data_IF_129390008316
#
_entry.id   IF_129390008316
#
_cell.length_a   1.000
_cell.length_b   1.000
_cell.length_c   1.000
_cell.angle_alpha   90.00
_cell.angle_beta   90.00
_cell.angle_gamma   90.00
#
_symmetry.space_group_name_H-M   'P 1'
#
loop_
_entity.id
_entity.type
_entity.pdbx_description
1 polymer ?
#
# COMPACT_ATOMS: atom_id res chain seq x y z
N UNK A 1 -13.79 -36.86 -9.18
CA UNK A 1 -14.15 -37.74 -10.83
C UNK A 1 -14.63 -36.11 -11.87
N UNK A 2 -15.68 -35.33 -11.54
CA UNK A 2 -16.19 -33.55 -12.23
C UNK A 2 -15.00 -33.10 -12.91
N UNK A 3 -14.04 -33.25 -12.58
CA UNK A 3 -12.77 -32.23 -13.50
C UNK A 3 -12.37 -32.82 -14.87
N UNK A 4 -12.58 -34.53 -15.02
CA UNK A 4 -12.15 -35.01 -16.17
C UNK A 4 -12.87 -35.06 -17.25
N UNK A 5 -14.39 -34.54 -16.90
CA UNK A 5 -15.33 -34.76 -18.27
C UNK A 5 -14.84 -33.17 -19.12
N UNK A 6 -14.55 -31.93 -18.30
CA UNK A 6 -14.34 -30.45 -19.26
C UNK A 6 -12.86 -30.61 -20.10
N UNK A 7 -12.17 -31.88 -20.40
CA UNK A 7 -11.07 -31.79 -21.03
C UNK A 7 -11.56 -31.69 -22.63
N UNK A 8 -12.68 -32.26 -22.73
CA UNK A 8 -13.31 -33.16 -24.52
C UNK A 8 -13.80 -31.95 -24.88
N UNK A 9 -13.67 -30.74 -24.91
CA UNK A 9 -14.79 -29.49 -25.72
C UNK A 9 -14.01 -28.88 -26.48
N UNK A 10 -13.45 -29.17 -27.67
CA UNK A 10 -12.62 -28.39 -28.27
C UNK A 10 -14.31 -27.33 -28.98
N UNK A 11 -14.48 -26.05 -28.91
CA UNK A 11 -15.42 -25.19 -29.73
C UNK A 11 -14.51 -25.46 -31.33
N UNK A 12 -15.80 -25.64 -32.14
CA UNK A 12 -15.32 -25.07 -33.56
C UNK A 12 -14.98 -24.04 -33.66
N UNK A 13 -14.42 -23.35 -34.15
CA UNK A 13 -13.96 -21.77 -34.34
C UNK A 13 -13.95 -21.54 -35.93
N UNK A 14 -15.48 -20.95 -36.10
CA UNK A 14 -15.81 -20.49 -37.37
C UNK A 14 -15.76 -19.17 -37.30
N UNK A 15 -14.61 -18.15 -37.69
CA UNK A 15 -14.51 -16.84 -37.31
C UNK A 15 -15.10 -15.82 -37.89
N UNK A 16 -16.26 -15.90 -39.06
CA UNK A 16 -17.28 -15.28 -39.22
C UNK A 16 -18.55 -15.20 -38.27
N UNK A 17 -18.22 -15.86 -37.26
CA UNK A 17 -19.82 -15.44 -36.05
C UNK A 17 -19.05 -14.26 -34.77
N UNK A 18 -17.66 -14.42 -34.21
CA UNK A 18 -17.12 -13.81 -33.57
C UNK A 18 -17.36 -11.97 -34.11
N UNK A 19 -17.25 -11.61 -35.42
CA UNK A 19 -17.71 -10.09 -35.64
C UNK A 19 -18.46 -9.37 -35.02
N UNK A 20 -20.23 -10.07 -35.01
CA UNK A 20 -21.31 -9.60 -34.48
C UNK A 20 -21.41 -9.54 -32.97
N UNK A 21 -20.91 -10.06 -32.45
CA UNK A 21 -20.59 -10.27 -30.52
C UNK A 21 -20.67 -8.82 -30.08
N UNK A 22 -20.00 -7.93 -31.07
CA UNK A 22 -19.31 -6.63 -30.58
C UNK A 22 -20.23 -5.31 -29.94
N UNK A 23 -21.28 -5.67 -31.13
CA UNK A 23 -22.78 -5.47 -30.90
C UNK A 23 -23.95 -5.13 -29.66
N UNK A 24 -23.90 -6.04 -28.61
CA UNK A 24 -24.50 -6.18 -28.00
C UNK A 24 -23.49 -6.78 -26.49
N UNK A 25 -23.70 -5.33 -26.08
CA UNK A 25 -22.79 -5.90 -24.86
C UNK A 25 -23.64 -6.61 -23.69
N UNK A 26 -23.86 -7.47 -23.70
CA UNK A 26 -25.17 -8.21 -22.91
C UNK A 26 -23.46 -8.71 -22.16
N UNK A 27 -23.35 -8.15 -20.97
CA UNK A 27 -23.13 -8.40 -19.54
C UNK A 27 -22.95 -9.88 -19.19
N UNK A 28 -22.45 -10.34 -19.62
CA UNK A 28 -22.38 -12.18 -18.65
C UNK A 28 -21.58 -12.17 -17.88
N UNK A 29 -22.09 -11.54 -16.64
CA UNK A 29 -21.05 -11.89 -15.43
C UNK A 29 -20.98 -13.24 -14.92
N UNK A 30 -19.57 -13.31 -15.50
CA UNK A 30 -18.68 -14.92 -14.84
C UNK A 30 -18.78 -15.31 -13.68
N UNK A 31 -19.53 -16.12 -13.23
CA UNK A 31 -20.04 -15.98 -11.42
C UNK A 31 -18.92 -16.81 -11.04
N UNK A 32 -17.91 -17.23 -12.05
CA UNK A 32 -16.77 -17.92 -11.22
C UNK A 32 -15.57 -17.21 -11.26
N UNK A 33 -15.65 -15.79 -11.75
CA UNK A 33 -14.35 -14.67 -11.22
C UNK A 33 -14.94 -13.91 -10.28
N UNK A 34 -16.27 -13.30 -10.19
CA UNK A 34 -16.75 -12.36 -9.39
C UNK A 34 -16.31 -12.23 -7.93
N UNK A 35 -16.11 -13.44 -7.51
CA UNK A 35 -15.72 -13.82 -5.94
C UNK A 35 -14.26 -12.51 -6.32
N UNK A 36 -13.09 -13.72 -7.37
CA UNK A 36 -12.07 -12.90 -7.46
C UNK A 36 -11.99 -11.11 -7.38
N UNK A 37 -13.06 -10.82 -8.27
CA UNK A 37 -13.00 -9.47 -8.30
C UNK A 37 -13.44 -8.99 -7.48
N UNK A 38 -14.26 -8.99 -6.32
CA UNK A 38 -15.15 -8.55 -5.74
C UNK A 38 -13.54 -8.77 -3.98
N UNK A 39 -13.12 -9.74 -3.92
CA UNK A 39 -11.98 -10.09 -3.53
C UNK A 39 -11.10 -8.60 -3.38
N UNK A 40 -10.31 -8.90 -4.54
CA UNK A 40 -9.61 -7.58 -5.08
C UNK A 40 -9.60 -6.17 -4.51
N UNK A 41 -11.63 -5.89 -5.17
CA UNK A 41 -11.59 -4.96 -4.68
C UNK A 41 -11.52 -4.49 -3.48
N UNK A 42 -12.50 -5.04 -2.75
CA UNK A 42 -12.63 -4.67 -1.32
C UNK A 42 -11.37 -4.89 -0.28
N UNK A 43 -9.96 -5.70 -0.61
CA UNK A 43 -9.25 -5.96 -0.21
C UNK A 43 -8.24 -4.70 -0.30
N UNK A 44 -8.38 -4.49 -2.00
CA UNK A 44 -7.61 -3.25 -1.60
C UNK A 44 -8.14 -1.70 -1.22
N UNK A 45 -9.23 -2.02 -1.21
CA UNK A 45 -10.35 -0.94 -0.98
C UNK A 45 -9.66 -1.00 0.74
N UNK A 46 -9.92 -1.71 1.32
CA UNK A 46 -9.13 -1.57 2.96
C UNK A 46 -7.92 -1.04 3.21
N UNK A 47 -6.72 -1.61 2.13
CA UNK A 47 -5.82 -1.24 2.12
C UNK A 47 -5.50 0.33 2.16
N UNK A 48 -6.14 0.96 0.74
CA UNK A 48 -6.55 2.19 0.37
C UNK A 48 -6.48 3.06 1.74
N UNK A 49 -7.52 2.75 2.73
CA UNK A 49 -8.05 3.81 3.62
C UNK A 49 -7.26 4.12 4.63
N UNK A 50 -6.31 3.37 4.98
CA UNK A 50 -5.23 3.84 6.37
C UNK A 50 -3.82 3.32 6.28
N UNK A 51 -3.44 2.63 5.18
CA UNK A 51 -2.07 1.91 4.83
C UNK A 51 -0.84 3.26 4.48
N UNK A 52 -2.00 4.12 3.39
CA UNK A 52 -0.83 5.35 2.91
C UNK A 52 -0.50 6.15 3.79
N UNK A 53 -1.47 6.61 4.92
CA UNK A 53 -1.73 7.89 5.95
C UNK A 53 -1.11 6.77 7.36
N UNK A 54 -0.51 5.93 7.29
CA UNK A 54 -0.23 5.45 8.95
C UNK A 54 1.57 6.22 8.82
N UNK A 55 2.73 6.37 8.19
CA UNK A 55 3.50 7.06 8.54
C UNK A 55 3.36 8.43 9.22
N UNK A 56 2.26 9.26 8.77
CA UNK A 56 1.84 10.28 9.07
C UNK A 56 1.14 10.41 10.79
N UNK A 57 0.12 9.19 10.69
CA UNK A 57 -0.17 8.96 12.00
C UNK A 57 1.04 8.92 13.09
N UNK A 58 1.95 7.94 12.95
CA UNK A 58 2.66 7.34 13.65
C UNK A 58 3.84 8.70 13.86
N UNK A 59 3.91 9.84 12.97
CA UNK A 59 4.31 11.19 13.38
C UNK A 59 3.66 12.04 14.16
N UNK A 60 2.33 11.93 13.78
CA UNK A 60 1.74 13.00 14.77
C UNK A 60 1.37 11.97 16.12
N UNK A 61 1.78 10.77 16.47
CA UNK A 61 2.13 9.97 17.65
C UNK A 61 3.66 10.45 18.70
N UNK A 62 4.09 11.26 17.54
CA UNK A 62 5.71 11.72 18.12
C UNK A 62 6.90 11.46 17.48
N UNK A 63 6.38 10.43 16.62
CA UNK A 63 7.95 9.06 16.37
C UNK A 63 8.44 10.22 15.66
N UNK A 64 9.84 9.91 15.10
CA UNK A 64 11.02 10.67 14.57
C UNK A 64 10.93 9.97 13.27
N UNK A 65 11.12 10.25 12.04
CA UNK A 65 11.55 9.97 10.72
C UNK A 65 12.31 8.21 10.59
N UNK A 66 13.13 8.69 11.53
CA UNK A 66 14.13 7.06 11.64
C UNK A 66 13.11 5.99 11.98
N UNK A 67 12.38 6.34 13.45
CA UNK A 67 11.17 5.32 13.56
C UNK A 67 10.06 4.74 13.22
N UNK A 68 9.74 6.11 12.13
CA UNK A 68 8.82 5.60 11.09
C UNK A 68 9.72 4.61 10.02
N UNK A 69 10.88 5.10 9.56
CA UNK A 69 11.59 4.31 8.51
C UNK A 69 11.49 2.76 8.88
N UNK A 70 12.09 2.26 10.12
CA UNK A 70 12.23 0.96 10.44
C UNK A 70 11.36 0.44 10.91
N UNK A 71 9.85 1.20 10.93
CA UNK A 71 8.59 0.75 10.97
C UNK A 71 7.99 0.02 9.76
N UNK A 72 8.09 1.21 8.55
CA UNK A 72 7.60 0.69 7.03
C UNK A 72 8.85 -0.25 6.49
N UNK A 73 10.00 -0.64 7.08
CA UNK A 73 10.85 -0.75 6.87
C UNK A 73 11.03 -2.58 6.84
N UNK A 74 9.91 -2.90 8.37
CA UNK A 74 9.73 -3.97 8.56
C UNK A 74 8.86 -4.89 7.69
N UNK A 75 7.41 -4.17 6.93
CA UNK A 75 7.01 -5.02 6.48
C UNK A 75 7.36 -5.73 5.21
N UNK A 76 8.29 -5.30 4.51
CA UNK A 76 9.16 -6.22 2.96
C UNK A 76 9.97 -7.29 3.43
N UNK A 77 10.34 -7.06 5.05
CA UNK A 77 11.02 -8.16 5.84
C UNK A 77 10.25 -9.64 6.24
N UNK A 78 9.40 -9.52 6.89
CA UNK A 78 8.17 -9.66 7.48
C UNK A 78 7.72 -10.52 6.41
N UNK A 79 6.86 -9.64 5.08
CA UNK A 79 6.80 -10.82 4.28
C UNK A 79 7.48 -11.69 3.15
N UNK A 80 8.67 -10.79 3.11
CA UNK A 80 9.54 -12.14 2.45
C UNK A 80 9.93 -13.22 3.15
N UNK A 81 10.05 -13.65 4.43
CA UNK A 81 9.83 -14.33 5.23
C UNK A 81 8.59 -15.04 5.43
N UNK A 82 7.34 -14.50 6.13
CA UNK A 82 6.60 -15.22 6.30
C UNK A 82 5.35 -15.68 4.79
N UNK A 83 5.74 -14.82 4.23
CA UNK A 83 4.68 -15.56 2.42
C UNK A 83 5.71 -17.09 2.06
N UNK A 84 6.67 -17.44 1.69
CA UNK A 84 6.92 -18.80 2.01
C UNK A 84 6.31 -19.74 3.05
N UNK A 85 6.00 -19.63 4.39
CA UNK A 85 5.92 -20.36 5.47
C UNK A 85 4.16 -20.48 5.41
N UNK A 86 3.59 -19.53 4.65
CA UNK A 86 1.99 -19.76 4.55
C UNK A 86 1.80 -20.58 3.24
N UNK A 87 2.74 -19.89 2.43
CA UNK A 87 2.51 -21.36 0.90
C UNK A 87 2.80 -22.50 1.43
N UNK A 88 4.08 -22.72 1.98
CA UNK A 88 4.19 -24.39 2.44
C UNK A 88 2.93 -25.02 3.53
N UNK A 89 2.82 -24.37 4.76
CA UNK A 89 1.47 -24.79 5.39
C UNK A 89 0.65 -24.82 4.34
N UNK A 90 -0.17 -24.06 3.51
CA UNK A 90 -1.38 -23.93 2.77
C UNK A 90 -0.88 -25.29 1.95
N UNK A 91 -0.07 -25.16 1.44
CA UNK A 91 0.30 -26.77 0.34
C UNK A 91 0.08 -27.73 0.92
N UNK A 92 0.53 -28.31 2.15
CA UNK A 92 1.24 -29.18 2.98
C UNK A 92 -0.37 -30.10 3.61
N UNK A 93 -1.43 -28.47 4.28
CA UNK A 93 -2.17 -28.94 4.71
C UNK A 93 -3.70 -29.28 3.52
N UNK A 94 -3.34 -28.19 2.30
CA UNK A 94 -4.49 -28.52 1.76
C UNK A 94 -5.92 -27.73 1.37
N UNK A 95 -5.05 -26.60 3.03
CA UNK A 95 -6.25 -25.36 3.10
C UNK A 95 -5.99 -23.97 2.81
N UNK A 96 -6.09 -23.92 1.94
CA UNK A 96 -5.02 -22.47 0.99
C UNK A 96 -6.54 -21.49 1.24
N UNK A 97 -7.77 -21.90 1.68
CA UNK A 97 -9.22 -21.20 1.38
C UNK A 97 -9.48 -20.91 3.06
N UNK A 98 -9.05 -21.80 4.06
CA UNK A 98 -9.50 -21.58 5.22
C UNK A 98 -8.32 -20.83 6.09
N UNK A 99 -6.54 -20.68 5.57
CA UNK A 99 -5.90 -19.80 5.50
C UNK A 99 -5.91 -18.39 5.21
N UNK A 100 -6.56 -18.30 3.82
CA UNK A 100 -6.39 -16.73 3.46
C UNK A 100 -7.40 -16.12 4.54
N UNK A 101 -9.05 -16.91 4.83
CA UNK A 101 -10.13 -16.47 5.83
C UNK A 101 -9.47 -16.01 7.09
N UNK A 102 -8.31 -17.37 7.93
CA UNK A 102 -7.45 -16.66 8.72
C UNK A 102 -6.63 -15.60 8.79
N UNK A 103 -5.60 -15.21 7.93
CA UNK A 103 -5.30 -14.17 7.75
C UNK A 103 -5.94 -12.94 6.93
N UNK A 104 -7.02 -12.90 6.56
CA UNK A 104 -7.65 -11.85 6.88
C UNK A 104 -8.14 -11.30 8.19
N UNK A 105 -9.06 -12.17 9.10
CA UNK A 105 -9.19 -11.82 10.08
C UNK A 105 -8.53 -11.41 11.57
N UNK A 106 -7.57 -12.08 11.11
CA UNK A 106 -5.70 -12.15 11.59
C UNK A 106 -5.24 -10.26 11.25
N UNK A 107 -5.51 -10.22 10.54
CA UNK A 107 -4.99 -8.90 9.86
C UNK A 107 -5.79 -7.58 9.95
N UNK A 108 -7.14 -7.45 10.45
CA UNK A 108 -8.12 -7.16 10.78
C UNK A 108 -8.40 -6.85 12.26
N UNK A 109 -8.16 -8.41 13.02
CA UNK A 109 -7.49 -7.96 14.53
C UNK A 109 -6.58 -7.34 15.12
N UNK A 110 -5.31 -7.59 13.99
CA UNK A 110 -4.24 -6.39 14.74
C UNK A 110 -4.29 -4.92 14.43
N UNK A 111 -4.78 -4.52 13.38
CA UNK A 111 -4.91 -2.86 12.73
C UNK A 111 -5.89 -2.22 13.83
N UNK A 112 -6.94 -3.19 14.44
CA UNK A 112 -7.72 -2.84 15.24
C UNK A 112 -7.51 -2.08 16.59
N UNK A 113 -6.11 -2.94 16.54
CA UNK A 113 -5.24 -2.58 18.45
C UNK A 113 -4.61 -1.36 17.92
N UNK A 114 -4.27 -0.78 17.21
CA UNK A 114 -4.29 1.03 16.82
C UNK A 114 -4.08 1.84 17.53
N UNK A 115 -6.43 1.52 17.78
CA UNK A 115 -6.88 2.37 18.68
C UNK A 115 -6.70 2.97 20.04
N UNK A 116 -5.64 1.16 20.45
CA UNK A 116 -5.74 1.48 21.91
C UNK A 116 -3.84 2.08 21.91
N UNK A 117 -2.94 2.71 20.89
CA UNK A 117 -2.06 3.34 20.98
C UNK A 117 -2.10 4.59 21.52
N UNK A 118 -1.25 4.87 22.74
CA UNK A 118 -1.10 6.03 23.46
C UNK A 118 -1.08 7.41 22.31
N UNK A 119 -1.74 8.64 22.78
CA UNK A 119 -1.44 9.22 21.79
C UNK A 119 -0.36 10.70 23.17
N UNK A 120 0.79 10.45 22.66
CA UNK A 120 1.93 11.93 23.10
C UNK A 120 1.58 12.83 23.22
N UNK A 121 1.10 13.59 22.19
CA UNK A 121 0.93 15.16 22.16
C UNK A 121 -0.30 15.42 22.74
N UNK A 122 -1.01 14.97 23.51
CA UNK A 122 -2.38 15.47 24.21
C UNK A 122 -1.95 15.62 25.61
N UNK A 123 -0.85 14.97 26.19
CA UNK A 123 -0.44 14.52 27.38
C UNK A 123 0.68 16.05 27.85
N UNK A 124 1.01 16.96 26.56
CA UNK A 124 1.89 18.06 26.74
C UNK A 124 1.03 19.40 26.90
N UNK A 125 -0.32 18.94 26.18
CA UNK A 125 -0.89 20.21 26.54
C UNK A 125 -1.69 20.64 28.01
N UNK A 126 -2.00 19.07 29.17
CA UNK A 126 -2.41 19.34 30.36
C UNK A 126 -1.59 19.53 30.96
N UNK A 127 -0.10 19.27 30.83
CA UNK A 127 0.60 19.67 31.35
C UNK A 127 0.98 21.40 31.85
N UNK A 128 0.79 21.60 30.64
CA UNK A 128 1.20 23.51 30.74
C UNK A 128 -0.45 24.10 31.10
N UNK A 129 -1.95 23.70 31.15
CA UNK A 129 -2.64 24.08 31.67
C UNK A 129 -2.64 23.77 33.10
N UNK A 130 -1.60 23.30 33.90
CA UNK A 130 -1.91 23.17 35.47
C UNK A 130 -0.69 23.86 35.95
N UNK A 131 0.23 24.88 35.08
CA UNK A 131 0.93 25.87 36.52
C UNK A 131 0.37 27.09 36.09
N UNK A 132 -0.52 27.64 35.59
CA UNK A 132 -1.15 28.96 35.54
C UNK A 132 -2.49 29.17 36.56
N UNK A 133 -2.36 29.73 37.84
CA UNK A 133 -3.13 30.03 38.77
C UNK A 133 -3.23 29.94 39.81
N UNK A 134 -1.80 30.80 40.42
CA UNK A 134 -2.17 30.96 41.82
C UNK A 134 -2.45 32.44 42.16
N UNK A 135 -3.56 33.12 42.23
CA UNK A 135 -4.36 34.45 42.32
C UNK A 135 -3.18 35.23 43.12
N UNK A 136 -2.28 36.09 42.96
CA UNK A 136 -2.27 37.31 44.08
C UNK A 136 -3.06 38.39 44.26
N UNK A 137 -3.58 38.58 45.33
CA UNK A 137 -4.67 39.33 45.58
C UNK A 137 -3.90 41.25 45.43
N UNK A 138 -5.16 41.84 44.68
CA UNK A 138 -4.23 43.09 44.78
C UNK A 138 -4.39 43.80 46.01
N UNK A 139 -3.58 44.07 46.30
CA UNK A 139 -3.58 45.50 47.40
C UNK A 139 -3.04 46.71 46.89
N UNK A 140 -3.76 47.79 46.42
CA UNK A 140 -3.56 49.36 47.41
C UNK A 140 -3.80 50.20 46.48
N UNK A 141 -5.09 51.04 46.69
CA UNK A 141 -4.84 52.22 46.13
C UNK A 141 -4.24 53.29 46.81
N UNK A 142 -3.69 53.82 46.26
CA UNK A 142 -3.31 55.45 47.06
C UNK A 142 -1.97 56.26 46.53
N UNK A 143 -2.15 57.36 45.38
CA UNK A 143 -1.53 59.06 45.74
C UNK A 143 -0.08 59.13 45.43
N UNK A 144 -0.64 60.38 44.49
CA UNK A 144 0.40 61.08 43.89
C UNK A 144 1.26 61.48 44.40
N UNK A 145 2.26 61.91 43.21
CA UNK A 145 3.50 62.92 43.26
C UNK A 145 4.95 62.58 43.06
N UNK A 146 4.78 64.06 42.05
CA UNK A 146 6.29 64.04 41.33
C UNK A 146 6.92 63.83 40.25
N UNK A 147 7.60 64.58 39.67
CA UNK A 147 8.79 64.50 38.54
C UNK A 147 10.27 63.80 38.82
N UNK A 148 10.85 63.43 37.14
CA UNK A 148 12.47 63.12 36.67
C UNK A 148 12.62 62.33 37.21
N UNK A 149 12.70 61.29 36.36
CA UNK A 149 14.22 60.94 35.55
C UNK A 149 13.98 60.16 34.24
N UNK A 150 14.19 60.48 33.20
CA UNK A 150 14.11 60.13 31.69
C UNK A 150 15.80 59.18 31.67
N UNK A 151 15.29 58.36 31.52
CA UNK A 151 16.28 57.40 30.96
C UNK A 151 16.00 56.32 30.18
N UNK A 152 16.16 56.53 28.80
CA UNK A 152 15.80 55.85 27.62
C UNK A 152 16.87 54.40 27.51
N UNK A 153 16.11 53.75 28.18
CA UNK A 153 16.23 52.50 27.82
C UNK A 153 15.30 51.41 26.22
N UNK A 154 16.17 51.33 25.43
CA UNK A 154 16.07 50.64 24.23
C UNK A 154 15.53 49.33 24.80
N UNK A 155 14.17 49.42 23.45
CA UNK A 155 13.63 48.16 23.43
C UNK A 155 14.46 47.53 22.73
N UNK A 156 15.02 46.17 23.36
CA UNK A 156 15.67 45.46 22.58
C UNK A 156 14.74 44.26 22.77
N UNK A 157 14.48 44.35 21.59
CA UNK A 157 13.79 42.45 20.85
C UNK A 157 14.59 41.48 21.76
N UNK A 158 13.92 41.11 22.69
CA UNK A 158 14.55 39.46 23.25
C UNK A 158 13.29 39.02 22.61
N UNK A 159 13.41 38.73 21.01
CA UNK A 159 13.51 37.32 19.65
C UNK A 159 14.38 35.93 21.51
N UNK A 160 13.32 35.64 22.13
CA UNK A 160 13.99 33.93 22.57
C UNK A 160 13.85 33.30 21.73
N UNK A 161 15.64 33.26 21.70
CA UNK A 161 16.42 32.63 21.00
C UNK A 161 15.90 30.76 21.48
N UNK A 162 15.36 30.03 20.75
CA UNK A 162 15.08 28.85 20.55
C UNK A 162 16.50 27.96 20.92
N UNK A 163 17.23 28.11 21.74
CA UNK A 163 18.55 27.43 21.97
C UNK A 163 17.95 25.84 21.16
N UNK A 164 18.96 25.49 20.21
CA UNK A 164 18.73 23.67 20.30
C UNK A 164 19.32 23.63 21.08
N UNK A 165 18.75 22.90 21.79
CA UNK A 165 19.73 21.54 22.47
C UNK A 165 18.91 20.13 22.18
N UNK A 166 20.35 19.38 21.52
CA UNK A 166 20.00 18.29 20.65
C UNK A 166 19.82 17.12 21.15
N UNK A 167 19.13 17.09 22.79
CA UNK A 167 19.26 16.14 23.44
C UNK A 167 17.58 16.19 24.59
N UNK A 168 16.47 16.44 23.56
CA UNK A 168 15.21 15.69 24.29
C UNK A 168 15.34 14.61 25.00
N UNK A 169 15.28 14.53 26.36
CA UNK A 169 15.23 13.12 26.89
C UNK A 169 14.08 12.94 26.14
N UNK A 170 13.52 11.57 25.53
CA UNK A 170 12.26 11.41 25.13
C UNK A 170 11.54 11.19 25.91
N UNK A 171 10.34 11.57 26.06
CA UNK A 171 8.98 10.97 27.07
C UNK A 171 9.35 9.61 26.89
N UNK A 172 9.27 8.93 27.58
CA UNK A 172 8.94 7.56 28.22
C UNK A 172 7.43 6.76 27.05
N UNK A 173 6.47 7.85 27.05
CA UNK A 173 5.63 7.60 26.26
C UNK A 173 5.43 7.00 25.15
N UNK A 174 6.41 8.03 24.56
CA UNK A 174 6.79 7.68 22.43
C UNK A 174 7.81 6.97 22.61
N UNK A 175 8.45 6.41 23.13
CA UNK A 175 9.09 5.07 23.51
C UNK A 175 8.14 3.37 23.45
N UNK A 176 6.86 3.77 24.45
CA UNK A 176 6.14 2.76 24.42
C UNK A 176 4.84 2.42 23.40
N UNK A 177 4.38 3.69 22.72
CA UNK A 177 4.15 4.02 21.41
C UNK A 177 4.63 3.02 19.93
N UNK A 178 5.98 3.86 19.97
CA UNK A 178 7.08 3.00 19.14
C UNK A 178 7.01 1.18 19.39
N UNK A 179 7.04 0.78 20.22
CA UNK A 179 7.05 -0.75 20.84
C UNK A 179 5.67 -0.98 20.71
N UNK A 180 4.43 -0.61 20.86
CA UNK A 180 3.15 -1.13 20.43
C UNK A 180 3.26 -1.09 19.45
N UNK A 181 3.54 -0.12 18.16
CA UNK A 181 3.36 0.21 16.94
C UNK A 181 4.04 -0.93 15.90
N UNK A 182 5.59 -0.85 16.75
CA UNK A 182 6.21 -2.13 16.35
C UNK A 182 5.68 -3.67 16.07
N UNK A 183 4.95 -4.04 17.20
CA UNK A 183 4.45 -5.03 17.92
C UNK A 183 3.13 -5.75 16.97
N UNK A 184 2.51 -4.28 16.96
CA UNK A 184 0.69 -4.45 16.33
C UNK A 184 1.51 -4.65 14.68
N UNK A 185 2.47 -3.70 14.16
CA UNK A 185 2.44 -3.72 12.37
C UNK A 185 3.65 -5.22 12.25
N UNK A 186 4.26 -5.55 12.67
CA UNK A 186 4.59 -7.12 12.64
C UNK A 186 3.93 -7.95 12.56
N UNK A 187 3.23 -7.76 13.77
CA UNK A 187 2.09 -9.17 13.85
C UNK A 187 0.71 -9.23 12.72
N UNK A 188 0.03 -7.92 12.28
CA UNK A 188 -0.52 -7.60 10.85
C UNK A 188 0.38 -8.05 9.88
N UNK A 189 1.62 -7.90 9.54
CA UNK A 189 2.43 -8.12 8.26
C UNK A 189 2.37 -9.77 8.40
N UNK A 190 2.96 -10.23 9.21
CA UNK A 190 2.86 -11.62 9.26
C UNK A 190 1.41 -12.47 8.99
N UNK A 191 0.41 -11.93 9.40
CA UNK A 191 -0.90 -12.34 8.39
C UNK A 191 -1.35 -11.38 7.27
N UNK A 192 -0.69 -10.60 6.99
CA UNK A 192 -1.14 -9.89 5.77
C UNK A 192 -0.14 -10.79 4.74
N UNK A 193 1.15 -11.21 4.98
CA UNK A 193 2.12 -11.89 3.80
C UNK A 193 0.94 -13.21 3.39
N UNK A 194 0.66 -13.66 3.96
CA UNK A 194 -0.50 -14.93 3.81
C UNK A 194 -1.21 -14.79 3.15
N UNK A 195 -1.97 -13.98 2.82
CA UNK A 195 -3.35 -13.76 1.82
C UNK A 195 -2.66 -13.50 0.42
N UNK A 196 -2.08 -11.84 0.44
CA UNK A 196 -2.26 -12.03 -0.93
C UNK A 196 -1.41 -12.51 -1.88
N UNK A 197 -0.35 -13.30 -1.77
CA UNK A 197 0.55 -14.35 -2.34
C UNK A 197 -0.16 -15.44 -3.10
N UNK A 198 -1.05 -16.08 -1.96
CA UNK A 198 -2.03 -17.43 -1.98
C UNK A 198 -3.26 -16.96 -2.84
N UNK A 199 -3.42 -15.41 -2.65
CA UNK A 199 -4.89 -15.35 -3.87
C UNK A 199 -3.82 -15.19 -5.04
N UNK A 200 -3.38 -14.40 -5.46
CA UNK A 200 -2.28 -14.06 -6.33
C UNK A 200 -2.30 -15.66 -7.63
N UNK A 201 -1.35 -16.41 -6.52
CA UNK A 201 -1.44 -17.88 -7.02
C UNK A 201 -2.85 -18.82 -7.50
N UNK A 202 -3.61 -18.72 -6.40
CA UNK A 202 -4.87 -19.26 -7.02
C UNK A 202 -5.64 -18.23 -8.11
N UNK A 203 -5.50 -17.29 -7.85
CA UNK A 203 -6.08 -16.27 -9.79
C UNK A 203 -5.66 -16.75 -10.87
N UNK A 204 -4.30 -16.58 -10.59
CA UNK A 204 -3.63 -17.75 -11.95
C UNK A 204 -3.93 -18.72 -12.70
N UNK A 205 -4.05 -19.65 -11.34
CA UNK A 205 -4.12 -20.83 -11.81
C UNK A 205 -5.52 -20.91 -12.16
N UNK A 206 -6.85 -19.76 -11.91
CA UNK A 206 -8.25 -20.14 -12.07
C UNK A 206 -8.22 -19.57 -13.62
N UNK A 207 -6.91 -18.66 -14.02
CA UNK A 207 -7.40 -18.32 -15.15
C UNK A 207 -6.32 -19.23 -16.01
N UNK A 208 -6.19 -20.15 -15.67
CA UNK A 208 -5.65 -21.23 -16.50
C UNK A 208 -6.61 -22.29 -17.08
N UNK A 209 -7.09 -22.49 -15.89
CA UNK A 209 -8.51 -23.39 -16.05
C UNK A 209 -9.29 -22.86 -16.69
N UNK A 210 -9.99 -21.08 -16.66
CA UNK A 210 -10.70 -20.85 -17.65
C UNK A 210 -10.18 -19.91 -18.58
N UNK A 211 -10.07 -19.94 -19.89
CA UNK A 211 -9.48 -19.94 -20.97
C UNK A 211 -10.24 -18.30 -21.78
N UNK A 212 -9.15 -17.24 -21.89
CA UNK A 212 -10.40 -15.87 -22.13
C UNK A 212 -11.03 -14.31 -20.53
N UNK A 213 -10.04 -15.42 -19.55
CA UNK A 213 -9.57 -14.63 -18.48
C UNK A 213 -8.65 -14.10 -17.87
N UNK A 214 -8.29 -12.91 -18.17
CA UNK A 214 -6.66 -12.96 -18.04
C UNK A 214 -6.41 -12.26 -16.44
N UNK A 215 -5.10 -12.76 -16.08
CA UNK A 215 -4.89 -12.33 -14.48
C UNK A 215 -5.23 -11.00 -14.31
N UNK A 216 -4.48 -10.09 -15.40
CA UNK A 216 -3.73 -8.60 -14.97
C UNK A 216 -5.26 -8.02 -15.39
N UNK A 217 -6.44 -8.30 -16.00
CA UNK A 217 -7.59 -8.02 -15.84
C UNK A 217 -8.46 -8.51 -14.85
N UNK A 218 -8.12 -9.66 -13.77
CA UNK A 218 -8.56 -9.49 -12.75
C UNK A 218 -7.70 -8.37 -11.51
N UNK A 219 -6.45 -8.41 -11.27
CA UNK A 219 -6.12 -7.42 -10.94
C UNK A 219 -6.29 -6.27 -10.93
N UNK A 220 -6.79 -5.93 -12.11
CA UNK A 220 -7.03 -4.21 -12.36
C UNK A 220 -8.22 -3.85 -11.67
N UNK A 221 -8.94 -4.75 -11.05
CA UNK A 221 -10.35 -4.26 -10.09
C UNK A 221 -9.83 -3.87 -8.89
N UNK A 222 -8.98 -4.22 -8.38
CA UNK A 222 -7.82 -3.94 -7.64
C UNK A 222 -6.92 -2.61 -7.22
N UNK A 223 -7.03 -2.07 -8.06
CA UNK A 223 -6.21 -0.58 -8.58
C UNK A 223 -7.16 0.11 -9.06
N UNK A 224 -8.36 -0.23 -9.61
CA UNK A 224 -9.57 0.57 -9.82
C UNK A 224 -10.28 1.18 -8.23
N UNK A 225 -10.15 -0.57 -7.44
CA UNK A 225 -10.62 0.16 -5.99
C UNK A 225 -9.71 1.52 -5.58
N UNK A 226 -8.29 0.95 -5.00
CA UNK A 226 -7.24 2.15 -5.10
C UNK A 226 -7.98 3.41 -5.28
N UNK A 227 -7.73 3.42 -6.92
CA UNK A 227 -8.74 4.83 -7.39
C UNK A 227 -9.64 5.79 -7.77
N UNK A 228 -10.92 4.63 -6.98
CA UNK A 228 -12.04 5.35 -6.13
C UNK A 228 -11.83 5.64 -4.71
N UNK A 229 -11.67 4.44 -4.33
CA UNK A 229 -11.73 4.65 -2.57
C UNK A 229 -10.56 5.94 -1.81
N UNK A 230 -9.89 5.79 -2.48
CA UNK A 230 -8.38 6.62 -1.84
C UNK A 230 -8.84 8.25 -1.82
N UNK A 231 -9.46 8.81 -2.79
CA UNK A 231 -9.57 10.35 -2.75
C UNK A 231 -11.10 10.72 -2.19
N UNK A 232 -12.02 9.38 -2.03
CA UNK A 232 -13.19 9.23 -0.94
C UNK A 232 -12.80 9.40 0.59
N UNK A 233 -11.64 9.07 0.88
CA UNK A 233 -11.00 8.54 1.77
C UNK A 233 -10.30 10.00 2.48
N UNK A 234 -9.70 10.54 1.71
CA UNK A 234 -8.92 11.60 1.70
C UNK A 234 -9.73 12.89 1.96
N UNK A 235 -11.04 13.20 0.95
CA UNK A 235 -12.10 14.05 1.53
C UNK A 235 -12.54 13.65 2.75
N UNK A 236 -12.79 12.60 3.13
CA UNK A 236 -13.72 11.86 4.70
C UNK A 236 -12.47 12.67 5.67
N UNK A 237 -11.22 12.65 5.10
CA UNK A 237 -10.13 12.93 6.43
C UNK A 237 -10.07 14.50 6.78
N UNK A 238 -10.48 15.02 5.53
CA UNK A 238 -10.14 16.76 5.70
C UNK A 238 -11.78 17.18 6.39
N UNK A 239 -12.48 16.73 5.92
CA UNK A 239 -14.24 16.21 6.74
C UNK A 239 -14.59 16.65 7.74
N UNK A 240 -13.68 15.34 8.35
CA UNK A 240 -13.88 15.10 10.00
C UNK A 240 -12.83 15.55 10.60
N UNK A 241 -11.68 15.94 10.18
CA UNK A 241 -11.18 17.02 10.76
C UNK A 241 -11.78 18.62 11.10
N UNK A 242 -11.67 18.81 10.01
CA UNK A 242 -13.10 20.24 10.41
C UNK A 242 -14.19 20.01 11.64
N UNK A 243 -14.81 18.73 11.80
CA UNK A 243 -16.16 18.31 12.31
C UNK A 243 -15.12 18.13 13.74
N UNK A 244 -14.28 17.58 13.72
CA UNK A 244 -13.42 17.49 15.17
C UNK A 244 -12.68 19.10 15.88
N UNK A 245 -12.18 19.86 14.56
CA UNK A 245 -11.88 20.97 15.53
C UNK A 245 -13.29 22.21 15.41
N UNK A 246 -14.47 21.85 14.74
CA UNK A 246 -15.50 22.43 15.48
C UNK A 246 -16.25 22.27 16.41
N UNK A 247 -16.38 21.28 16.84
CA UNK A 247 -17.20 20.42 18.31
C UNK A 247 -15.96 20.21 19.32
N UNK A 248 -15.15 20.09 19.05
CA UNK A 248 -13.89 19.52 19.94
C UNK A 248 -14.64 18.30 20.65
N UNK A 249 -15.12 16.83 19.65
CA UNK A 249 -15.23 15.74 19.71
C UNK A 249 -14.35 14.92 18.85
N UNK A 250 -13.52 14.27 19.79
CA UNK A 250 -12.69 13.04 19.24
C UNK A 250 -13.22 11.67 19.71
N UNK A 251 -13.54 10.98 19.06
CA UNK A 251 -13.78 9.57 19.36
C UNK A 251 -12.62 8.53 19.91
N UNK A 252 -12.44 8.23 21.46
CA UNK A 252 -11.91 7.91 22.47
C UNK A 252 -10.78 8.68 22.39
N UNK A 253 -10.78 10.33 22.01
CA UNK A 253 -9.44 11.11 22.56
C UNK A 253 -8.64 10.91 21.09
N UNK A 254 -8.69 10.14 19.86
CA UNK A 254 -8.10 9.93 18.68
C UNK A 254 -8.72 10.13 17.35
N UNK A 255 -8.34 10.90 16.41
CA UNK A 255 -8.73 11.51 15.37
C UNK A 255 -8.66 10.37 13.91
N UNK A 256 -7.82 9.09 14.11
CA UNK A 256 -7.88 8.49 13.70
C UNK A 256 -8.71 6.80 13.82
N UNK A 257 -9.42 6.43 14.94
CA UNK A 257 -10.38 5.99 15.39
C UNK A 257 -10.93 5.42 14.25
N UNK A 258 -11.94 6.18 13.88
CA UNK A 258 -12.98 6.21 12.55
C UNK A 258 -12.42 5.49 11.10
N UNK A 259 -11.08 5.78 11.13
CA UNK A 259 -10.10 5.47 10.06
C UNK A 259 -9.84 3.72 10.50
N UNK A 260 -9.37 3.41 11.45
CA UNK A 260 -9.63 1.86 11.81
C UNK A 260 -10.54 1.42 11.21
N UNK A 261 -11.37 1.82 12.08
CA UNK A 261 -12.60 0.86 12.11
C UNK A 261 -13.44 1.00 10.60
N UNK A 262 -13.22 1.46 9.93
CA UNK A 262 -13.84 1.88 8.26
C UNK A 262 -13.05 0.70 8.00
N UNK A 263 -11.55 0.88 7.84
CA UNK A 263 -10.81 -0.02 7.64
C UNK A 263 -10.86 -1.38 7.81
N UNK A 264 -11.25 -2.08 9.10
CA UNK A 264 -11.63 -3.12 9.71
C UNK A 264 -13.21 -3.76 9.38
N UNK A 265 -13.68 -2.87 9.01
CA UNK A 265 -14.91 -3.36 8.36
C UNK A 265 -14.86 -3.71 6.54
N UNK A 266 -13.97 -2.91 6.29
CA UNK A 266 -13.87 -2.85 4.55
C UNK A 266 -13.18 -4.21 4.36
N UNK A 267 -12.08 -4.78 5.02
CA UNK A 267 -11.32 -5.77 5.59
C UNK A 267 -12.56 -7.09 5.84
N UNK A 268 -13.16 -7.24 6.78
CA UNK A 268 -13.88 -7.93 7.49
C UNK A 268 -14.97 -8.00 6.38
N UNK A 269 -15.38 -7.21 5.16
CA UNK A 269 -16.38 -7.62 4.17
C UNK A 269 -15.51 -8.42 3.18
N UNK A 270 -14.08 -8.31 2.65
CA UNK A 270 -13.73 -9.15 2.35
C UNK A 270 -13.92 -10.81 2.35
N UNK A 271 -14.24 -11.17 3.33
CA UNK A 271 -14.44 -12.43 3.84
C UNK A 271 -15.85 -13.44 3.39
N UNK A 272 -16.50 -12.70 2.93
CA UNK A 272 -17.66 -12.97 2.15
C UNK A 272 -17.30 -13.55 0.63
N UNK A 273 -16.50 -12.94 -0.06
CA UNK A 273 -16.59 -13.25 -1.36
C UNK A 273 -15.52 -14.46 -1.54
N UNK A 274 -14.10 -14.47 -0.19
CA UNK A 274 -12.88 -15.11 -0.41
C UNK A 274 -13.73 -16.63 0.33
N UNK A 275 -15.08 -16.62 1.13
CA UNK A 275 -15.45 -17.90 1.21
C UNK A 275 -16.10 -18.61 0.26
N UNK A 276 -16.82 -18.06 -1.06
CA UNK A 276 -16.95 -17.97 -2.12
C UNK A 276 -15.87 -18.53 -3.70
N UNK A 277 -15.02 -18.41 -3.00
CA UNK A 277 -13.50 -18.66 -4.08
C UNK A 277 -13.32 -19.96 -4.32
N UNK A 278 -13.21 -20.41 -5.57
CA UNK A 278 -12.65 -21.92 -5.95
C UNK A 278 -11.41 -21.79 -5.56
N UNK A 279 -10.93 -22.77 -5.03
CA UNK A 279 -9.45 -22.88 -4.71
C UNK A 279 -8.81 -24.06 -5.89
N UNK A 280 -8.23 -24.12 -6.44
CA UNK A 280 -7.29 -24.89 -6.73
C UNK A 280 -5.90 -25.74 -5.86
N UNK A 281 -6.28 -26.65 -5.73
CA UNK A 281 -5.15 -27.52 -5.14
C UNK A 281 -4.04 -27.07 -6.30
N UNK A 282 -3.15 -27.13 -5.21
CA UNK A 282 -1.31 -27.00 -5.12
C UNK A 282 -0.52 -28.47 -5.33
N UNK A 283 0.64 -28.42 -6.12
CA UNK A 283 1.16 -29.68 -5.60
C UNK A 283 2.09 -29.27 -4.70
N UNK A 284 3.06 -29.85 -3.29
CA UNK A 284 4.02 -29.09 -2.70
C UNK A 284 4.97 -29.43 -3.59
N UNK A 285 6.05 -28.74 -3.62
CA UNK A 285 7.46 -28.48 -4.05
C UNK A 285 7.93 -29.72 -3.45
N UNK A 286 8.60 -30.55 -4.18
CA UNK A 286 9.43 -31.48 -2.97
C UNK A 286 10.56 -30.87 -2.17
N UNK A 287 11.26 -29.88 -2.60
CA UNK A 287 12.12 -29.30 -1.73
C UNK A 287 12.51 -27.42 -1.95
N UNK A 288 11.82 -26.85 -1.42
CA UNK A 288 11.30 -25.23 -1.59
C UNK A 288 12.68 -24.71 -1.67
N UNK A 289 13.70 -24.96 -0.88
CA UNK A 289 14.81 -24.40 -0.62
C UNK A 289 15.72 -24.74 -1.69
N UNK A 290 15.86 -26.08 -2.25
CA UNK A 290 17.03 -26.42 -2.94
C UNK A 290 16.46 -25.54 -4.32
N UNK A 291 15.23 -25.71 -5.05
CA UNK A 291 14.96 -24.92 -6.15
C UNK A 291 15.15 -23.59 -5.78
N UNK A 292 14.84 -22.68 -4.92
CA UNK A 292 15.01 -21.39 -4.69
C UNK A 292 16.75 -20.95 -4.82
N UNK A 293 17.85 -21.71 -4.16
CA UNK A 293 19.15 -22.24 -4.42
C UNK A 293 19.68 -22.02 -5.82
N UNK A 294 19.39 -22.85 -6.52
CA UNK A 294 19.43 -23.46 -7.67
C UNK A 294 18.68 -21.91 -8.55
N UNK A 295 18.00 -21.56 -8.49
CA UNK A 295 17.54 -20.70 -9.51
C UNK A 295 18.57 -19.33 -9.01
N UNK A 296 18.73 -18.92 -7.49
CA UNK A 296 20.01 -17.72 -7.85
C UNK A 296 21.32 -18.14 -8.17
N UNK A 297 21.75 -19.22 -8.95
CA UNK A 297 22.70 -20.20 -9.35
C UNK A 297 22.77 -19.19 -10.39
N UNK A 298 21.35 -18.92 -11.46
CA UNK A 298 21.71 -18.68 -12.62
C UNK A 298 22.06 -16.98 -12.66
N UNK A 299 23.18 -16.17 -13.68
CA UNK A 299 23.80 -15.34 -13.69
C UNK A 299 22.10 -14.15 -13.96
N UNK A 300 21.54 -14.05 -14.75
CA UNK A 300 20.68 -13.64 -15.15
C UNK A 300 19.59 -13.67 -14.38
N UNK A 301 19.18 -14.55 -13.63
CA UNK A 301 18.02 -14.11 -12.60
C UNK A 301 18.89 -12.96 -11.11
N UNK A 302 19.78 -13.55 -10.84
CA UNK A 302 20.83 -12.84 -10.34
C UNK A 302 20.82 -11.56 -9.83
N UNK A 303 21.37 -11.25 -11.64
CA UNK A 303 21.60 -9.89 -11.89
C UNK A 303 20.03 -9.32 -11.99
N UNK A 304 18.85 -9.95 -12.36
CA UNK A 304 17.60 -9.41 -12.52
C UNK A 304 17.06 -8.84 -11.51
N UNK A 305 17.48 -10.03 -9.91
CA UNK A 305 16.99 -9.79 -8.54
C UNK A 305 17.60 -8.36 -7.75
N UNK A 306 19.24 -8.58 -8.29
CA UNK A 306 19.60 -7.11 -8.03
C UNK A 306 18.41 -5.69 -8.07
N UNK A 307 18.54 -5.60 -9.43
CA UNK A 307 18.11 -4.67 -9.82
C UNK A 307 15.99 -4.51 -9.12
N UNK A 308 15.34 -5.16 -9.16
CA UNK A 308 14.56 -5.76 -8.29
C UNK A 308 14.75 -5.44 -7.03
N UNK A 309 15.51 -5.88 -5.83
CA UNK A 309 16.12 -5.26 -4.63
C UNK A 309 15.99 -3.53 -4.95
N UNK A 310 16.99 -3.07 -5.41
CA UNK A 310 17.19 -1.54 -6.17
C UNK A 310 15.70 -0.78 -6.25
N UNK A 311 15.22 -1.47 -7.08
CA UNK A 311 13.64 -0.93 -7.37
C UNK A 311 12.56 -0.56 -6.27
N UNK A 312 12.94 -1.83 -5.07
CA UNK A 312 11.88 -2.11 -4.14
C UNK A 312 12.53 -1.07 -2.86
N UNK A 313 13.50 -1.13 -3.18
CA UNK A 313 14.14 0.21 -1.91
C UNK A 313 13.81 1.46 -2.49
N UNK A 314 13.39 1.73 -3.68
CA UNK A 314 13.00 3.19 -4.24
C UNK A 314 11.33 3.48 -3.93
N UNK A 315 10.72 1.85 -4.14
CA UNK A 315 9.22 1.75 -3.46
C UNK A 315 8.88 1.72 -2.24
N UNK A 316 9.61 1.32 -1.54
CA UNK A 316 9.89 1.56 -0.05
C UNK A 316 9.85 2.81 0.75
N UNK A 317 11.18 3.39 0.05
CA UNK A 317 11.21 4.72 0.44
C UNK A 317 10.09 5.98 0.03
N UNK A 318 9.74 6.00 -1.17
CA UNK A 318 8.39 6.83 -1.47
C UNK A 318 7.12 6.19 -1.09
N UNK A 319 6.87 5.01 -0.55
CA UNK A 319 5.88 4.40 0.23
C UNK A 319 5.50 4.98 1.45
N UNK A 320 6.83 5.31 2.16
CA UNK A 320 7.46 5.58 3.69
C UNK A 320 7.09 6.54 3.94
N UNK A 321 7.98 7.90 2.82
CA UNK A 321 7.86 9.12 3.36
C UNK A 321 7.12 10.40 1.93
N UNK A 322 6.50 9.71 0.77
CA UNK A 322 5.70 10.37 0.04
C UNK A 322 5.22 11.13 0.86
N UNK A 323 4.15 10.76 1.63
CA UNK A 323 3.05 11.28 2.05
C UNK A 323 3.33 12.23 3.04
N UNK A 324 4.15 11.83 3.65
CA UNK A 324 4.73 12.10 4.90
C UNK A 324 5.76 13.75 4.79
N UNK A 325 6.19 13.77 3.38
CA UNK A 325 7.05 14.82 2.46
C UNK A 325 5.96 16.00 2.71
N UNK A 326 4.65 15.22 1.84
CA UNK A 326 3.80 16.34 1.28
C UNK A 326 2.90 17.03 2.41
N UNK A 327 2.87 16.15 3.56
CA UNK A 327 2.06 16.84 4.43
C UNK A 327 3.10 17.69 5.56
N UNK A 328 4.39 17.71 5.30
CA UNK A 328 5.60 18.93 5.51
C UNK A 328 5.65 20.51 4.51
N UNK A 329 5.05 19.91 3.45
CA UNK A 329 4.55 20.70 2.48
C UNK A 329 3.32 21.36 2.82
N UNK A 330 2.49 21.55 3.65
CA UNK A 330 1.18 21.74 4.20
C UNK A 330 -0.34 20.73 2.79
N UNK A 331 0.10 20.24 1.86
CA UNK A 331 -0.72 19.30 0.96
C UNK A 331 -1.68 19.26 1.92
N UNK A 332 -2.70 19.00 1.00
CA UNK A 332 -4.46 18.76 1.63
C UNK A 332 -4.53 16.90 1.61
N UNK A 333 -4.80 16.27 2.18
CA UNK A 333 -5.51 15.36 2.34
C UNK A 333 -6.00 14.54 1.34
N UNK A 334 -6.78 15.55 0.37
CA UNK A 334 -7.19 15.64 -1.01
C UNK A 334 -6.16 15.12 -1.75
N UNK A 335 -5.43 16.30 -1.88
CA UNK A 335 -3.97 15.95 -2.61
C UNK A 335 -3.12 14.73 -2.17
N UNK A 336 -3.02 14.47 -1.13
CA UNK A 336 -1.95 13.19 -1.35
C UNK A 336 -2.71 11.92 -1.51
N UNK A 337 -4.16 12.05 -1.37
CA UNK A 337 -5.13 10.96 -1.92
C UNK A 337 -4.88 10.58 -3.53
N UNK A 338 -5.14 11.94 -4.06
CA UNK A 338 -5.00 12.19 -5.56
C UNK A 338 -3.81 10.93 -5.86
N UNK A 339 -2.40 11.20 -5.22
CA UNK A 339 -1.41 10.47 -5.41
C UNK A 339 -1.43 9.46 -5.82
N UNK A 340 -2.23 8.84 -4.94
CA UNK A 340 -2.23 7.01 -5.16
C UNK A 340 -3.27 6.78 -6.43
N UNK A 341 -4.41 7.76 -6.64
CA UNK A 341 -4.70 7.73 -8.12
C UNK A 341 -3.97 7.97 -8.92
N UNK A 342 -2.77 8.78 -8.98
CA UNK A 342 -1.79 8.90 -10.19
C UNK A 342 -0.89 7.79 -10.18
N UNK A 343 -0.71 6.97 -8.87
CA UNK A 343 -0.20 5.24 -9.08
C UNK A 343 -0.58 4.79 -9.70
N UNK A 344 -1.84 3.96 -9.44
CA UNK A 344 -2.94 3.13 -10.09
C UNK A 344 -3.39 3.63 -11.55
N UNK A 345 -3.21 4.24 -12.18
CA UNK A 345 -4.18 4.85 -13.00
C UNK A 345 -3.28 4.49 -14.36
N UNK A 346 -1.73 5.02 -14.50
CA UNK A 346 -0.50 4.45 -15.13
C UNK A 346 -0.58 3.32 -14.88
N UNK A 347 -0.63 2.56 -13.66
CA UNK A 347 -0.17 1.03 -14.12
C UNK A 347 -1.44 0.43 -14.80
N UNK A 348 -2.40 0.94 -14.36
CA UNK A 348 -3.48 0.07 -15.17
C UNK A 348 -3.31 -0.06 -16.50
N UNK A 349 -3.34 0.96 -17.18
CA UNK A 349 -2.83 1.24 -18.57
C UNK A 349 -1.63 0.59 -18.96
N UNK A 350 -0.67 0.77 -17.90
CA UNK A 350 0.42 -0.38 -18.91
C UNK A 350 0.41 -1.45 -18.78
N UNK A 351 -0.35 -1.84 -17.57
CA UNK A 351 -0.73 -3.40 -17.41
C UNK A 351 -1.61 -3.59 -18.65
N UNK A 352 -2.62 -3.06 -19.23
CA UNK A 352 -3.89 -3.36 -20.50
C UNK A 352 -2.79 -3.70 -21.65
N UNK A 353 -1.71 -2.88 -21.61
CA UNK A 353 -1.44 -2.20 -23.10
C UNK A 353 0.03 -3.24 -22.77
N UNK A 354 0.76 -3.94 -21.26
CA UNK A 354 2.05 -4.02 -21.50
C UNK A 354 2.61 -5.31 -22.92
N UNK A 355 2.03 -5.79 -23.67
CA UNK A 355 1.88 -7.17 -25.03
C UNK A 355 2.57 -5.92 -25.96
N UNK A 356 1.71 -4.95 -26.07
CA UNK A 356 2.19 -3.62 -27.37
C UNK A 356 3.59 -3.28 -26.87
N UNK A 357 3.56 -2.76 -25.54
CA UNK A 357 4.72 -1.81 -25.17
C UNK A 357 5.83 -2.64 -25.48
N UNK A 358 5.88 -3.59 -24.84
CA UNK A 358 6.79 -4.87 -24.90
C UNK A 358 7.08 -5.23 -26.77
N UNK A 359 6.21 -5.58 -27.32
CA UNK A 359 6.83 -5.27 -28.79
C UNK A 359 7.14 -4.15 -29.27
N UNK A 360 7.16 -3.33 -29.32
CA UNK A 360 7.71 -1.68 -29.52
C UNK A 360 8.87 -1.55 -29.09
N UNK A 361 9.48 -1.67 -27.53
CA UNK A 361 10.12 -1.60 -26.99
C UNK A 361 11.29 -2.20 -26.59
N UNK A 362 10.67 -3.81 -27.13
CA UNK A 362 11.53 -5.59 -26.51
C UNK A 362 11.17 -5.60 -24.97
N UNK A 363 11.97 -5.94 -24.59
CA UNK A 363 12.19 -6.96 -23.04
C UNK A 363 12.92 -5.70 -22.16
N UNK A 364 14.24 -5.82 -22.75
CA UNK A 364 15.33 -5.27 -22.44
C UNK A 364 14.96 -3.73 -22.21
N UNK A 365 14.45 -3.03 -23.18
CA UNK A 365 13.91 -1.46 -23.39
C UNK A 365 13.01 -1.41 -22.18
N UNK A 366 12.01 -1.95 -22.01
CA UNK A 366 10.98 -1.70 -20.75
C UNK A 366 11.63 -1.86 -19.60
N UNK A 367 12.19 -2.69 -19.33
CA UNK A 367 12.96 -2.50 -18.23
C UNK A 367 14.04 -1.21 -18.11
N UNK A 368 14.68 -0.86 -19.16
CA UNK A 368 15.59 0.23 -19.03
C UNK A 368 14.92 1.48 -18.40
N UNK A 369 13.65 1.35 -19.46
CA UNK A 369 12.55 2.87 -19.69
C UNK A 369 12.04 2.77 -17.90
N UNK A 370 11.55 1.84 -17.59
CA UNK A 370 10.97 2.07 -16.09
C UNK A 370 12.31 2.37 -14.98
N UNK A 371 13.37 2.10 -15.05
CA UNK A 371 14.20 2.38 -14.13
C UNK A 371 14.56 3.92 -14.53
N UNK A 372 15.06 4.41 -15.92
CA UNK A 372 14.71 5.50 -16.05
C UNK A 372 13.48 6.53 -15.34
N UNK A 373 12.44 5.86 -15.87
CA UNK A 373 11.05 6.65 -15.32
C UNK A 373 11.40 6.98 -13.78
N UNK A 374 12.01 5.94 -12.88
CA UNK A 374 11.99 6.07 -11.31
C UNK A 374 13.11 7.12 -10.85
N UNK A 375 14.19 7.35 -11.71
CA UNK A 375 15.32 8.50 -11.75
C UNK A 375 14.68 9.59 -11.93
N UNK A 376 13.33 9.86 -12.79
CA UNK A 376 13.02 10.99 -13.37
C UNK A 376 12.01 11.65 -12.06
N UNK A 377 11.26 10.42 -11.80
CA UNK A 377 10.07 10.20 -10.29
C UNK A 377 11.12 11.20 -9.04
N UNK A 378 12.14 10.28 -8.56
CA UNK A 378 13.02 10.86 -7.63
C UNK A 378 13.57 12.19 -7.75
N UNK A 379 14.19 12.49 -8.82
CA UNK A 379 14.38 13.93 -9.48
C UNK A 379 13.24 15.09 -9.23
N UNK A 380 12.02 14.39 -9.98
CA UNK A 380 10.95 15.35 -9.42
C UNK A 380 10.85 15.61 -8.08
N UNK A 381 10.96 14.98 -7.07
CA UNK A 381 10.49 15.08 -5.77
C UNK A 381 11.40 16.00 -5.11
N UNK A 382 12.87 16.10 -6.02
CA UNK A 382 13.66 17.20 -5.25
C UNK A 382 13.13 18.61 -5.75
N UNK A 383 12.30 18.66 -6.39
CA UNK A 383 11.77 19.93 -7.26
C UNK A 383 10.42 21.05 -6.81
N UNK A 384 10.38 19.58 -6.26
CA UNK A 384 8.61 20.39 -5.82
C UNK A 384 8.54 21.59 -4.90
N UNK A 385 7.83 22.83 -5.61
CA UNK A 385 7.68 23.76 -4.86
C UNK A 385 6.79 23.74 -3.95
N UNK A 386 7.41 24.56 -2.55
CA UNK A 386 5.99 24.48 -1.16
C UNK A 386 4.97 25.24 -2.17
N UNK A 387 4.83 26.28 -2.79
CA UNK A 387 3.54 26.73 -3.04
C UNK A 387 2.88 25.86 -4.67
N UNK A 388 3.45 25.03 -4.53
CA UNK A 388 2.76 24.13 -6.17
C UNK A 388 3.11 22.85 -5.67
N UNK A 389 2.43 22.49 -4.90
CA UNK A 389 2.45 21.04 -4.65
C UNK A 389 1.51 19.79 -5.63
N UNK A 390 0.73 20.80 -5.78
CA UNK A 390 -0.01 20.02 -7.08
C UNK A 390 1.19 18.90 -8.12
N UNK A 391 2.10 19.97 -8.23
CA UNK A 391 3.51 19.35 -9.45
C UNK A 391 3.60 17.40 -9.10
N UNK A 392 3.52 17.36 -7.58
CA UNK A 392 3.75 16.09 -7.61
C UNK A 392 3.00 15.07 -8.44
N UNK A 393 1.36 15.41 -9.01
CA UNK A 393 0.30 14.08 -9.29
C UNK A 393 0.99 13.93 -10.91
N UNK A 394 1.53 14.53 -11.92
CA UNK A 394 2.52 13.99 -13.17
C UNK A 394 3.89 13.87 -12.65
N UNK A 395 4.57 13.73 -12.03
CA UNK A 395 5.78 13.01 -11.51
C UNK A 395 4.81 11.59 -10.75
N UNK A 396 4.30 11.59 -10.10
CA UNK A 396 3.73 10.35 -9.88
C UNK A 396 3.29 9.29 -10.79
N UNK A 397 2.59 9.74 -11.99
CA UNK A 397 2.30 9.06 -13.48
C UNK A 397 3.27 7.85 -13.64
N UNK A 398 4.60 8.82 -13.46
CA UNK A 398 5.75 7.72 -14.15
C UNK A 398 5.75 6.21 -13.17
N UNK A 399 4.85 6.27 -11.85
CA UNK A 399 5.05 4.94 -11.09
C UNK A 399 5.09 3.55 -11.88
N UNK A 400 3.86 4.01 -13.05
CA UNK A 400 2.96 2.95 -13.36
C UNK A 400 3.48 1.78 -14.74
N UNK A 401 4.48 2.57 -14.79
CA UNK A 401 6.25 1.71 -15.45
C UNK A 401 7.04 0.99 -14.49
N UNK A 402 6.92 1.01 -12.92
CA UNK A 402 7.39 0.02 -12.23
C UNK A 402 7.03 -1.90 -12.36
N UNK A 403 5.63 -1.87 -12.50
CA UNK A 403 4.55 -2.60 -12.30
C UNK A 403 4.75 -3.65 -13.49
N UNK A 404 5.24 -3.20 -14.95
CA UNK A 404 5.79 -3.71 -16.15
C UNK A 404 6.91 -3.85 -15.96
N UNK A 405 7.78 -3.98 -15.02
CA UNK A 405 8.78 -4.22 -14.99
C UNK A 405 8.93 -5.58 -14.14
N UNK A 406 7.94 -5.53 -13.07
CA UNK A 406 7.81 -6.77 -12.24
C UNK A 406 7.02 -7.37 -13.04
N UNK A 407 6.74 -7.51 -14.29
CA UNK A 407 5.86 -8.90 -15.15
C UNK A 407 6.85 -9.54 -16.11
N UNK A 408 8.12 -8.75 -16.37
CA UNK A 408 9.17 -8.90 -17.09
C UNK A 408 9.93 -10.41 -16.36
N UNK A 409 10.26 -9.68 -14.77
CA UNK A 409 11.02 -11.07 -13.89
C UNK A 409 10.46 -12.24 -13.75
N UNK A 410 9.09 -11.95 -13.79
CA UNK A 410 8.56 -13.33 -13.94
C UNK A 410 8.63 -14.11 -14.98
N UNK A 411 9.00 -13.65 -16.21
CA UNK A 411 9.07 -13.97 -17.86
C UNK A 411 10.62 -15.01 -17.53
N UNK A 412 11.18 -13.65 -17.02
CA UNK A 412 12.92 -14.39 -17.00
C UNK A 412 13.11 -15.77 -16.22
N UNK A 413 12.75 -15.49 -14.80
CA UNK A 413 12.41 -16.84 -13.78
C UNK A 413 11.99 -17.95 -14.78
N UNK A 414 10.61 -17.90 -15.62
CA UNK A 414 10.12 -19.09 -16.04
C UNK A 414 11.30 -19.72 -17.45
N UNK A 415 11.56 -19.02 -18.19
CA UNK A 415 12.78 -19.11 -19.20
C UNK A 415 13.60 -19.71 -18.62
N UNK A 416 14.29 -19.51 -17.44
CA UNK A 416 15.32 -20.06 -16.94
C UNK A 416 15.40 -21.04 -15.80
N UNK A 417 14.21 -21.32 -15.34
CA UNK A 417 13.87 -22.27 -14.44
C UNK A 417 13.97 -23.58 -14.95
N UNK A 418 15.29 -24.49 -14.04
CA UNK A 418 15.67 -25.91 -14.86
C UNK A 418 14.15 -26.92 -14.54
N UNK A 419 13.57 -27.03 -16.12
CA UNK A 419 12.86 -28.37 -16.35
C UNK A 419 11.54 -28.16 -14.95
N UNK A 420 10.52 -27.92 -14.81
CA UNK A 420 9.23 -28.45 -14.98
C UNK A 420 8.85 -28.12 -16.49
N UNK A 421 8.41 -29.24 -16.99
CA UNK A 421 6.93 -29.41 -17.96
C UNK A 421 5.78 -28.29 -17.36
N UNK A 422 6.11 -27.10 -17.48
CA UNK A 422 5.64 -26.04 -17.32
C UNK A 422 4.85 -25.57 -18.52
N UNK A 423 4.46 -26.01 -19.29
CA UNK A 423 3.94 -26.09 -20.55
C UNK A 423 4.06 -24.71 -21.20
N UNK A 424 4.89 -24.50 -22.44
CA UNK A 424 5.13 -22.77 -22.73
C UNK A 424 3.73 -22.03 -23.22
N UNK A 425 2.58 -22.27 -22.53
CA UNK A 425 0.90 -21.21 -22.49
C UNK A 425 0.84 -20.22 -21.68
N UNK A 426 1.65 -20.02 -20.47
CA UNK A 426 1.19 -19.09 -19.68
C UNK A 426 1.44 -17.51 -20.41
N UNK A 427 2.68 -17.60 -21.05
CA UNK A 427 3.34 -16.64 -22.15
C UNK A 427 1.98 -16.26 -23.61
N UNK A 428 2.53 -17.59 -23.73
CA UNK A 428 2.00 -17.96 -25.25
C UNK A 428 0.20 -17.06 -24.97
N UNK A 429 -0.40 -17.64 -23.75
CA UNK A 429 -2.22 -17.17 -23.27
C UNK A 429 -2.52 -16.01 -23.37
N UNK A 430 -1.73 -14.90 -22.52
CA UNK A 430 -1.72 -13.76 -22.58
C UNK A 430 -1.12 -12.96 -23.78
N UNK A 431 -0.22 -14.18 -24.89
CA UNK A 431 -0.07 -13.35 -25.94
C UNK A 431 -0.81 -13.81 -27.25
N UNK A 432 -1.30 -15.15 -26.63
CA UNK A 432 -2.04 -16.33 -28.33
C UNK A 432 -3.54 -15.85 -28.11
N UNK A 433 -4.13 -15.24 -27.41
CA UNK A 433 -5.41 -14.38 -26.80
C UNK A 433 -5.08 -12.91 -27.51
N UNK A 434 -4.03 -12.65 -27.59
CA UNK A 434 -4.00 -11.51 -28.26
C UNK A 434 -3.08 -11.33 -29.70
N UNK A 435 -3.16 -12.73 -30.25
CA UNK A 435 -2.61 -13.26 -31.75
C UNK A 435 -3.75 -13.45 -32.51
N UNK A 436 -4.68 -13.96 -31.61
CA UNK A 436 -5.94 -14.75 -32.75
C UNK A 436 -7.14 -13.35 -32.32
N UNK A 437 -6.50 -12.11 -32.21
CA UNK A 437 -7.49 -10.74 -32.33
C UNK A 437 -7.16 -10.09 -33.17
#
# INVERSE_FOLDING_TARGET
MKFNEERKRKPNCNSTLERRRWLTLSVNINKTFLPVKLTYYLYLSAWAVIKPYLPIFMYELGMNAAQIGILRAIEPVTNFVASPVWGTVADKFNIHKMLMLACVIGSSICISLFVFVPNVTNLDEDRHSTEEFLPLMPTNIGVSGSRENLSFTTVSSQTSQKENNPSKLFPRDSLLSFILCALITTTENIFDAGFMPLFDSNTMELCRYYPGNTYGGQRAMGALAVGVISPFVGYLFDAYKYIIDAFSFSLLGNSWVPFFFMYTVVMLLTLIPVSKLKVVPMQPPESFSKEVIQLFRDRQIFITFLVVVVCGISYGIAGAFLLLFLEELHASRLLMSLTLVMTCAPETICLMFSGRIIKALTYEGVFCLGLFAYAIRFLGYSTIPEKATWVVLPVESLHGMFWTNLAQLYRICKLHCPRRNVSHTSVHYELSAWRSR
#
